data_IF_872094984571
#
_entry.id   IF_872094984571
#
_cell.length_a   1.000
_cell.length_b   1.000
_cell.length_c   1.000
_cell.angle_alpha   90.00
_cell.angle_beta   90.00
_cell.angle_gamma   90.00
#
_symmetry.space_group_name_H-M   'P 1'
#
loop_
_entity.id
_entity.type
_entity.pdbx_description
1 polymer ?
#
# COMPACT_ATOMS: atom_id res chain seq x y z
N UNK A 1 -3.88 0.31 -23.89
CA UNK A 1 -3.49 -0.74 -23.03
C UNK A 1 -2.16 -1.24 -23.20
N UNK A 2 -1.34 -0.31 -22.40
CA UNK A 2 -0.14 -0.93 -21.97
C UNK A 2 0.56 -1.89 -21.66
N UNK A 3 1.11 -2.82 -22.25
CA UNK A 3 1.48 -4.03 -21.76
C UNK A 3 3.04 -3.43 -21.12
N UNK A 4 2.73 -4.01 -19.95
CA UNK A 4 4.12 -3.71 -18.90
C UNK A 4 4.70 -4.93 -18.03
N UNK A 5 5.22 -6.26 -18.76
CA UNK A 5 6.02 -6.70 -19.11
C UNK A 5 7.19 -6.64 -17.63
N UNK A 6 6.69 -6.23 -16.27
CA UNK A 6 8.11 -6.12 -15.12
C UNK A 6 7.08 -6.35 -13.79
N UNK A 7 7.72 -7.00 -13.14
CA UNK A 7 7.31 -7.22 -11.72
C UNK A 7 7.39 -5.76 -10.92
N UNK A 8 8.30 -4.87 -11.46
CA UNK A 8 8.75 -3.97 -10.37
C UNK A 8 7.66 -2.94 -10.88
N UNK A 9 7.01 -2.92 -12.62
CA UNK A 9 5.78 -2.05 -12.48
C UNK A 9 4.39 -2.28 -11.56
N UNK A 10 4.65 -3.62 -11.31
CA UNK A 10 2.96 -3.78 -10.24
C UNK A 10 3.45 -3.34 -9.01
N UNK A 11 4.60 -3.57 -8.32
CA UNK A 11 5.04 -3.25 -7.26
C UNK A 11 4.71 -1.23 -7.21
N UNK A 12 5.04 -0.59 -8.10
CA UNK A 12 5.79 0.56 -8.15
C UNK A 12 4.13 1.07 -8.23
N UNK A 13 3.38 0.39 -8.54
CA UNK A 13 1.65 0.86 -8.97
C UNK A 13 0.78 0.80 -7.87
N UNK A 14 1.03 -0.79 -6.66
CA UNK A 14 0.68 -0.83 -5.27
C UNK A 14 1.17 0.46 -4.65
N UNK A 15 2.56 0.89 -4.62
CA UNK A 15 3.01 1.53 -3.73
C UNK A 15 2.90 2.81 -4.10
N UNK A 16 2.65 3.18 -4.83
CA UNK A 16 2.52 5.06 -5.29
C UNK A 16 0.84 4.78 -4.71
N UNK A 17 -0.01 4.29 -4.63
CA UNK A 17 -1.64 4.03 -4.60
C UNK A 17 -1.60 4.05 -3.37
N UNK A 18 -0.84 3.63 -2.62
CA UNK A 18 -1.25 3.37 -1.02
C UNK A 18 -0.39 4.52 -0.58
N UNK A 19 0.56 4.88 -1.00
CA UNK A 19 1.05 6.42 -0.39
C UNK A 19 0.22 7.88 -1.06
N UNK A 20 -0.77 7.64 -1.81
CA UNK A 20 -1.06 8.76 -2.18
C UNK A 20 -2.26 8.62 -1.52
N UNK A 21 -2.82 7.61 -1.16
CA UNK A 21 -4.09 7.62 0.00
C UNK A 21 -3.41 8.06 1.30
N UNK A 22 -2.15 7.55 1.66
CA UNK A 22 -1.82 8.13 3.17
C UNK A 22 -1.78 9.12 3.15
N UNK A 23 -1.16 9.66 2.09
CA UNK A 23 -1.00 11.24 1.63
C UNK A 23 -1.80 11.93 2.21
N UNK A 24 -3.16 11.95 1.66
CA UNK A 24 -4.71 12.40 1.16
C UNK A 24 -5.59 12.77 2.23
N UNK A 25 -5.12 11.54 2.80
CA UNK A 25 -6.00 11.17 4.64
C UNK A 25 -5.36 11.77 5.79
N UNK A 26 -4.55 12.51 5.61
CA UNK A 26 -3.40 13.15 6.71
C UNK A 26 -2.73 12.01 7.58
N UNK A 27 -2.96 10.79 6.82
CA UNK A 27 -2.09 9.51 7.65
C UNK A 27 -0.72 9.34 8.00
N UNK A 28 0.25 10.48 7.79
CA UNK A 28 1.31 10.68 7.72
C UNK A 28 1.53 12.28 8.72
N UNK A 29 2.23 12.55 9.41
CA UNK A 29 2.50 13.87 10.30
C UNK A 29 4.67 14.06 10.31
N UNK A 30 5.65 13.40 10.71
CA UNK A 30 6.73 12.78 10.65
C UNK A 30 7.46 12.49 9.60
N UNK A 31 6.78 11.69 9.21
CA UNK A 31 6.89 10.60 7.93
C UNK A 31 7.93 9.37 8.05
N UNK A 32 8.50 9.00 9.19
CA UNK A 32 9.17 7.99 9.70
C UNK A 32 8.62 6.67 9.63
N UNK A 33 7.29 6.45 10.01
CA UNK A 33 6.76 5.12 10.07
C UNK A 33 5.26 5.23 8.43
N UNK A 34 5.61 5.98 7.88
CA UNK A 34 5.66 5.78 6.70
C UNK A 34 5.08 4.84 5.55
N UNK A 35 6.62 4.49 5.97
CA UNK A 35 7.34 3.56 4.61
C UNK A 35 7.41 2.10 5.42
N UNK A 36 7.06 2.09 6.57
CA UNK A 36 6.69 0.23 7.26
C UNK A 36 5.28 0.49 6.54
N UNK A 37 4.20 1.14 7.19
CA UNK A 37 2.91 0.76 6.88
C UNK A 37 2.39 0.78 5.47
N UNK A 38 3.10 1.46 4.47
CA UNK A 38 3.00 1.28 3.12
C UNK A 38 3.37 -0.06 2.54
N UNK A 39 4.65 -0.45 3.48
CA UNK A 39 4.93 -2.24 3.19
C UNK A 39 4.01 -3.48 3.48
N UNK A 40 3.20 -3.16 4.67
CA UNK A 40 2.54 -3.97 5.56
C UNK A 40 1.46 -3.66 4.75
N UNK A 41 0.58 -2.56 3.69
CA UNK A 41 -0.64 -2.64 3.43
C UNK A 41 -0.30 -3.00 1.65
N UNK A 42 1.43 -3.32 0.96
CA UNK A 42 1.57 -3.63 0.36
C UNK A 42 1.44 -5.26 0.32
N UNK A 43 2.08 -5.98 1.37
CA UNK A 43 1.99 -6.95 1.61
C UNK A 43 0.37 -7.56 1.76
N UNK A 44 -0.38 -6.96 2.34
CA UNK A 44 -1.91 -7.08 2.19
C UNK A 44 -2.26 -7.23 1.02
N UNK A 45 -2.40 -5.71 0.25
CA UNK A 45 -2.95 -6.03 -1.13
C UNK A 45 -2.02 -6.87 -2.18
N UNK A 46 -1.05 -7.83 -1.76
CA UNK A 46 -0.47 -8.90 -2.87
C UNK A 46 -1.13 -10.10 -2.42
N UNK A 47 -1.57 -10.19 -1.28
CA UNK A 47 -1.93 -12.04 -0.68
C UNK A 47 -3.75 -11.60 -0.76
N UNK A 48 -4.61 -10.37 -0.64
CA UNK A 48 -5.88 -10.24 -0.73
C UNK A 48 -5.87 -9.27 -1.28
N UNK A 49 -6.47 -9.63 -2.42
CA UNK A 49 -7.30 -8.34 -3.60
C UNK A 49 -8.59 -7.22 -3.05
N UNK A 50 -9.04 -7.97 -1.85
CA UNK A 50 -9.91 -7.14 -1.33
C UNK A 50 -10.11 -7.68 0.03
N UNK A 51 -9.03 -6.95 0.85
CA UNK A 51 -9.34 -6.88 2.40
C UNK A 51 -10.61 -6.57 2.60
N UNK A 52 -10.85 -6.80 4.15
CA UNK A 52 -11.58 -6.33 4.99
C UNK A 52 -11.19 -5.16 5.83
N UNK A 53 -12.17 -4.55 6.37
CA UNK A 53 -11.59 -3.62 7.71
C UNK A 53 -11.08 -4.37 8.39
N UNK A 54 -11.30 -5.45 9.01
CA UNK A 54 -10.31 -6.25 10.19
C UNK A 54 -8.90 -6.78 9.58
N UNK A 55 -8.61 -7.19 8.63
CA UNK A 55 -7.62 -7.40 7.11
C UNK A 55 -6.10 -5.82 7.55
N UNK A 56 -7.28 -4.71 7.07
CA UNK A 56 -6.31 -3.95 7.01
C UNK A 56 -6.42 -3.17 8.35
N UNK A 57 -6.52 -3.62 9.91
CA UNK A 57 -6.46 -2.96 11.40
C UNK A 57 -5.21 -3.98 11.64
N UNK A 58 -5.66 -5.54 11.25
CA UNK A 58 -4.23 -6.34 11.73
C UNK A 58 -2.86 -6.46 11.08
N UNK A 59 -2.90 -5.48 10.06
CA UNK A 59 -1.85 -4.99 8.57
C UNK A 59 -1.24 -3.85 9.68
N UNK A 60 -2.29 -2.51 10.47
CA UNK A 60 -1.61 -1.71 11.07
C UNK A 60 -0.99 -2.19 12.57
N UNK A 61 -1.17 -3.14 13.37
CA UNK A 61 -0.47 -3.48 14.37
C UNK A 61 0.95 -4.06 14.57
#
# INVERSE_FOLDING_TARGET
MAKTNSTYDTILFYVNGIKERIAKAHGSQCGFCTPGFVMSMYTLLRNNSQPTEEDIEDACE
#
